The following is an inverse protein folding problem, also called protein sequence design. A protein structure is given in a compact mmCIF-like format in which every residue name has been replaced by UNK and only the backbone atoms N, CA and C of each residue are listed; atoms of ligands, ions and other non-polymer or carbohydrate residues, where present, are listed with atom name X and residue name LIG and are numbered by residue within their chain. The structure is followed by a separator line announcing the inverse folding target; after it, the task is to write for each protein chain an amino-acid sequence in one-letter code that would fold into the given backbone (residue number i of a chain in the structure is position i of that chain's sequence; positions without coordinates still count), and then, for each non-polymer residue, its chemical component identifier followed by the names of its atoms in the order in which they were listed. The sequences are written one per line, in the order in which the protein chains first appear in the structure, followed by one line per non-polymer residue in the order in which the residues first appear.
data_IF_167908587414
#
_entry.id   IF_167908587414
#
_cell.length_a   1.000
_cell.length_b   1.000
_cell.length_c   1.000
_cell.angle_alpha   90.00
_cell.angle_beta   90.00
_cell.angle_gamma   90.00
#
_symmetry.space_group_name_H-M   'P 1'
#
loop_
_entity.id
_entity.type
_entity.pdbx_description
1 polymer ?
#
# COMPACT_ATOMS: atom_id res chain seq x y z
N UNK A 1 4.99 -43.77 -19.64
CA UNK A 1 4.97 -42.99 -18.38
C UNK A 1 5.57 -41.76 -17.91
N UNK A 2 7.20 -41.96 -18.33
CA UNK A 2 8.15 -40.83 -18.50
C UNK A 2 8.18 -40.22 -19.58
N UNK A 3 7.98 -40.72 -20.44
CA UNK A 3 8.27 -39.71 -21.75
C UNK A 3 6.79 -38.64 -22.21
N UNK A 4 5.16 -38.94 -21.09
CA UNK A 4 4.02 -38.56 -21.58
C UNK A 4 4.73 -36.96 -20.35
N UNK A 5 5.38 -37.10 -19.15
CA UNK A 5 5.81 -36.32 -18.46
C UNK A 5 6.18 -35.26 -18.91
N UNK A 6 7.58 -35.88 -19.75
CA UNK A 6 8.63 -35.13 -20.34
C UNK A 6 7.63 -34.11 -21.57
N UNK A 7 6.90 -34.75 -22.16
CA UNK A 7 6.00 -33.66 -23.36
C UNK A 7 5.19 -32.50 -22.86
N UNK A 8 4.42 -33.13 -21.21
CA UNK A 8 3.59 -32.09 -20.68
C UNK A 8 4.27 -30.80 -19.90
N UNK A 9 5.87 -31.17 -19.91
CA UNK A 9 6.78 -30.15 -19.22
C UNK A 9 7.20 -29.21 -20.46
N UNK A 10 7.67 -29.74 -21.94
CA UNK A 10 7.49 -28.89 -23.16
C UNK A 10 6.72 -28.52 -23.48
N UNK A 11 5.33 -28.97 -23.39
CA UNK A 11 4.50 -28.01 -23.65
C UNK A 11 4.28 -27.06 -22.92
N UNK A 12 4.21 -27.16 -21.57
CA UNK A 12 4.33 -26.07 -20.45
C UNK A 12 5.12 -25.18 -20.94
N UNK A 13 6.80 -25.82 -20.77
CA UNK A 13 7.66 -24.37 -21.32
C UNK A 13 7.59 -23.60 -22.63
N UNK A 14 6.83 -23.98 -23.75
CA UNK A 14 6.65 -24.03 -24.82
C UNK A 14 5.50 -22.93 -24.77
N UNK A 15 4.24 -22.83 -24.31
CA UNK A 15 3.25 -22.34 -24.38
C UNK A 15 3.61 -20.82 -23.63
N UNK A 16 4.56 -21.34 -22.45
CA UNK A 16 5.08 -19.99 -21.54
C UNK A 16 5.47 -19.14 -22.64
N UNK A 17 6.50 -20.12 -23.44
CA UNK A 17 7.27 -18.79 -24.34
C UNK A 17 6.08 -18.52 -26.19
N UNK A 18 4.65 -18.53 -25.85
CA UNK A 18 4.22 -18.77 -27.50
C UNK A 18 3.98 -17.20 -27.14
N UNK A 19 4.11 -16.39 -28.43
CA UNK A 19 4.21 -14.91 -28.58
C UNK A 19 2.81 -14.23 -28.27
N UNK A 20 1.90 -15.15 -28.19
CA UNK A 20 0.79 -14.79 -27.48
C UNK A 20 0.81 -13.97 -25.92
N UNK A 21 1.61 -15.43 -25.37
CA UNK A 21 1.73 -15.03 -23.40
C UNK A 21 2.87 -14.01 -23.80
N UNK A 22 3.72 -14.04 -24.52
CA UNK A 22 4.77 -12.78 -24.44
C UNK A 22 4.59 -11.32 -23.80
N UNK A 23 3.18 -11.32 -24.72
CA UNK A 23 2.33 -10.01 -24.45
C UNK A 23 1.76 -9.46 -23.25
N UNK A 24 1.16 -10.70 -22.86
CA UNK A 24 0.59 -10.76 -21.61
C UNK A 24 1.38 -10.12 -20.65
N UNK A 25 2.75 -11.15 -20.28
CA UNK A 25 3.70 -11.20 -19.21
C UNK A 25 3.82 -9.78 -19.60
N UNK A 26 4.35 -9.08 -20.40
CA UNK A 26 4.82 -7.67 -20.72
C UNK A 26 3.71 -6.50 -20.17
N UNK A 27 2.18 -7.18 -20.26
CA UNK A 27 1.26 -6.17 -20.11
C UNK A 27 1.39 -6.20 -18.25
N UNK A 28 1.33 -7.19 -17.70
CA UNK A 28 1.51 -7.59 -16.19
C UNK A 28 2.58 -7.04 -15.52
N UNK A 29 4.11 -6.57 -16.19
CA UNK A 29 5.40 -6.00 -15.55
C UNK A 29 4.60 -4.55 -15.74
N UNK A 30 4.37 -3.89 -17.35
CA UNK A 30 3.93 -2.58 -17.29
C UNK A 30 2.95 -2.26 -15.92
N UNK A 31 2.17 -2.85 -15.26
CA UNK A 31 1.44 -2.70 -14.70
C UNK A 31 1.31 -2.85 -13.43
N UNK A 32 2.47 -3.75 -13.01
CA UNK A 32 3.15 -3.76 -11.72
C UNK A 32 4.25 -2.72 -11.65
N UNK A 33 4.68 -2.25 -12.12
CA UNK A 33 5.80 -0.95 -12.37
C UNK A 33 5.07 0.31 -12.08
N UNK A 34 4.19 0.88 -12.87
CA UNK A 34 2.74 1.81 -12.81
C UNK A 34 2.13 1.84 -11.41
N UNK A 35 1.24 0.68 -11.11
CA UNK A 35 1.47 0.68 -9.45
C UNK A 35 2.38 0.73 -8.34
N UNK A 36 3.76 0.41 -8.95
CA UNK A 36 4.44 1.21 -7.60
C UNK A 36 5.03 1.81 -7.68
N UNK A 37 4.77 2.92 -9.06
CA UNK A 37 4.96 4.35 -9.58
C UNK A 37 4.52 5.17 -8.42
N UNK A 38 2.69 4.99 -9.16
CA UNK A 38 1.59 5.53 -7.92
C UNK A 38 1.49 5.59 -6.73
N UNK A 39 2.13 4.04 -6.41
CA UNK A 39 2.14 3.85 -4.75
C UNK A 39 3.37 4.70 -3.67
N UNK A 40 4.42 5.40 -4.93
CA UNK A 40 5.53 5.71 -4.52
C UNK A 40 5.33 7.40 -4.32
N UNK A 41 4.26 8.07 -5.71
CA UNK A 41 3.67 9.39 -5.52
C UNK A 41 3.00 9.67 -4.60
N UNK A 42 2.02 8.52 -4.56
CA UNK A 42 1.03 8.67 -2.81
C UNK A 42 1.71 8.78 -1.46
N UNK A 43 2.95 7.72 -1.37
CA UNK A 43 3.77 8.31 -0.42
C UNK A 43 4.13 9.74 -0.31
N UNK A 44 5.16 9.96 -1.13
CA UNK A 44 5.63 11.28 -1.24
C UNK A 44 4.96 12.50 -1.15
N UNK A 45 3.43 12.03 -1.40
CA UNK A 45 2.07 13.28 -1.34
C UNK A 45 1.74 13.31 0.34
N UNK A 46 1.47 11.80 0.60
CA UNK A 46 1.20 12.39 2.58
C UNK A 46 2.31 12.92 2.93
N UNK A 47 3.66 12.51 2.69
CA UNK A 47 4.66 12.91 3.67
C UNK A 47 4.95 14.43 3.39
N UNK A 48 4.90 14.95 1.82
CA UNK A 48 4.44 16.20 2.03
C UNK A 48 3.81 17.00 2.57
N UNK A 49 2.42 16.62 2.47
CA UNK A 49 1.33 17.40 3.61
C UNK A 49 1.44 17.18 4.72
N UNK A 50 1.95 15.97 5.46
CA UNK A 50 2.26 15.95 6.93
C UNK A 50 3.31 17.30 7.08
N UNK A 51 4.46 17.24 6.28
CA UNK A 51 5.86 18.21 6.47
C UNK A 51 5.14 19.37 6.09
N UNK A 52 4.31 19.89 5.25
CA UNK A 52 3.69 21.07 5.03
C UNK A 52 2.60 21.51 5.91
N UNK A 53 1.99 20.82 6.22
CA UNK A 53 0.63 21.03 7.31
C UNK A 53 2.21 21.61 9.05
N UNK A 54 3.25 21.26 9.04
CA UNK A 54 4.45 22.07 10.24
C UNK A 54 5.51 22.81 9.98
N UNK A 55 5.38 23.35 8.62
CA UNK A 55 6.54 24.30 8.07
C UNK A 55 5.42 26.03 8.40
N UNK A 56 4.30 26.42 8.79
CA UNK A 56 3.92 27.10 9.61
C UNK A 56 4.76 27.63 10.58
N UNK A 57 4.91 26.67 11.68
CA UNK A 57 5.37 26.61 13.03
C UNK A 57 6.84 26.74 13.22
N UNK A 58 7.64 26.66 11.91
CA UNK A 58 9.28 26.81 11.92
C UNK A 58 9.63 28.30 12.06
N UNK A 59 8.83 29.02 11.87
CA UNK A 59 9.21 30.94 11.96
C UNK A 59 8.00 31.74 13.05
N UNK A 60 7.81 30.82 14.07
CA UNK A 60 7.25 30.90 15.55
C UNK A 60 8.29 31.09 16.55
N UNK A 61 8.74 32.27 17.47
CA UNK A 61 9.42 31.88 18.61
C UNK A 61 8.97 31.25 19.46
N UNK A 62 7.93 30.74 19.68
CA UNK A 62 7.45 29.33 20.18
C UNK A 62 7.60 27.85 19.65
N UNK A 63 8.26 27.89 18.57
CA UNK A 63 9.03 26.65 17.90
C UNK A 63 8.79 25.13 18.90
N UNK A 64 9.93 25.48 19.80
CA UNK A 64 9.90 24.29 20.90
C UNK A 64 9.18 23.99 21.81
N UNK A 65 8.08 24.64 22.07
CA UNK A 65 7.15 24.38 22.90
C UNK A 65 6.10 23.70 22.48
N UNK A 66 5.61 23.62 21.05
CA UNK A 66 4.33 22.97 20.24
C UNK A 66 5.07 21.39 19.39
N UNK A 67 6.65 21.99 18.93
CA UNK A 67 7.09 20.98 18.59
C UNK A 67 7.38 19.04 19.45
N UNK A 68 7.43 19.61 20.60
CA UNK A 68 7.26 18.47 21.95
C UNK A 68 6.41 17.50 21.74
N UNK A 69 5.01 18.31 21.16
CA UNK A 69 3.88 17.00 21.32
C UNK A 69 3.52 17.14 20.06
N UNK A 70 4.31 17.16 18.99
CA UNK A 70 3.70 16.78 17.70
C UNK A 70 4.49 15.63 17.29
N UNK A 71 6.11 15.88 17.98
CA UNK A 71 7.21 15.16 17.15
C UNK A 71 7.04 13.54 17.77
N UNK A 72 5.87 12.63 18.14
CA UNK A 72 5.52 11.44 18.44
C UNK A 72 4.34 10.96 17.06
N UNK A 73 3.67 12.17 17.20
CA UNK A 73 2.38 11.81 16.41
C UNK A 73 2.56 11.86 14.73
N UNK A 74 3.39 12.87 14.20
CA UNK A 74 3.49 12.63 13.15
C UNK A 74 4.32 11.96 12.55
N UNK A 75 5.57 10.90 12.79
CA UNK A 75 5.77 9.93 12.52
C UNK A 75 4.56 8.43 12.44
N UNK A 76 4.22 8.57 13.52
CA UNK A 76 2.95 7.72 13.87
C UNK A 76 2.39 7.64 12.34
N UNK A 77 1.77 8.58 12.19
CA UNK A 77 0.70 9.05 10.78
C UNK A 77 1.49 8.34 9.52
N UNK A 78 2.50 9.04 9.07
CA UNK A 78 3.74 8.67 8.17
C UNK A 78 3.63 7.36 8.22
N UNK A 79 3.64 6.42 8.88
CA UNK A 79 4.27 5.43 9.60
C UNK A 79 2.87 4.08 9.15
N UNK A 80 1.38 4.53 9.52
CA UNK A 80 0.69 3.93 9.42
C UNK A 80 0.14 4.23 7.73
N UNK A 81 -0.26 5.23 7.44
CA UNK A 81 0.07 5.91 5.62
C UNK A 81 1.28 4.76 4.73
N UNK A 82 2.22 4.54 5.05
CA UNK A 82 3.18 3.41 4.64
C UNK A 82 2.33 2.66 4.75
N UNK A 83 2.21 1.79 5.73
CA UNK A 83 1.96 0.73 5.75
C UNK A 83 0.38 0.09 4.76
N UNK A 84 -0.70 1.14 4.62
CA UNK A 84 -1.86 1.29 4.24
C UNK A 84 -1.58 1.37 2.71
N UNK A 85 -0.96 1.99 2.45
CA UNK A 85 0.11 2.39 1.07
C UNK A 85 0.57 0.96 0.54
N UNK A 86 1.52 0.60 1.41
CA UNK A 86 2.09 -1.20 0.76
C UNK A 86 1.16 -1.96 0.89
N UNK A 87 0.51 -1.99 1.97
CA UNK A 87 -0.76 -3.29 1.96
C UNK A 87 -1.87 -3.12 0.48
N UNK A 88 -1.78 -2.20 -0.28
CA UNK A 88 -2.56 -1.61 -1.02
C UNK A 88 -1.82 -2.41 -2.24
N UNK A 89 -1.39 -1.67 -2.41
CA UNK A 89 -0.21 -2.18 -3.20
C UNK A 89 0.56 -3.43 -3.88
N UNK A 90 0.78 -3.97 -2.49
CA UNK A 90 1.07 -5.62 -2.70
C UNK A 90 -0.63 -6.28 -2.87
N UNK A 91 -1.61 -6.13 -2.86
CA UNK A 91 -3.06 -6.99 -3.11
C UNK A 91 -2.91 -6.47 -4.79
N UNK A 92 -2.64 -5.27 -5.03
CA UNK A 92 -2.56 -5.25 -6.54
C UNK A 92 -2.18 -5.62 -7.52
N UNK A 93 -0.90 -6.09 -6.74
CA UNK A 93 0.25 -6.67 -7.57
C UNK A 93 0.35 -8.29 -7.67
N UNK A 94 -0.48 -9.08 -6.23
CA UNK A 94 -1.00 -10.22 -6.02
C UNK A 94 -2.09 -10.43 -6.96
N UNK A 95 -2.73 -9.35 -7.56
CA UNK A 95 -4.03 -9.61 -8.32
C UNK A 95 -3.24 -9.65 -9.81
N UNK A 96 -2.27 -8.94 -10.60
CA UNK A 96 -1.61 -9.00 -11.63
C UNK A 96 -1.18 -10.35 -11.67
N UNK A 97 -0.24 -10.75 -10.51
CA UNK A 97 0.09 -12.68 -10.49
C UNK A 97 -1.08 -13.26 -10.72
N UNK A 98 -2.24 -12.62 -10.38
CA UNK A 98 -2.96 -14.13 -10.44
C UNK A 98 -3.90 -14.66 -9.39
N UNK A 99 -3.52 -14.51 -8.54
CA UNK A 99 -3.87 -14.15 -6.81
C UNK A 99 -5.33 -13.52 -6.88
N UNK A 100 -6.35 -14.24 -6.44
CA UNK A 100 -7.50 -14.14 -5.75
C UNK A 100 -7.52 -13.11 -4.46
N UNK A 101 -7.56 -12.12 -4.77
CA UNK A 101 -7.54 -11.18 -3.46
C UNK A 101 -8.97 -10.61 -3.16
N UNK A 102 -9.79 -11.32 -3.08
CA UNK A 102 -10.94 -10.70 -2.61
C UNK A 102 -11.23 -11.75 -1.30
N UNK A 103 -10.97 -12.47 -0.65
CA UNK A 103 -10.58 -12.78 0.70
C UNK A 103 -9.97 -11.89 1.62
N UNK A 104 -8.22 -11.45 0.50
CA UNK A 104 -7.49 -10.79 1.60
C UNK A 104 -8.63 -9.28 1.69
N UNK A 105 -8.89 -8.48 0.46
CA UNK A 105 -9.81 -7.68 0.91
C UNK A 105 -10.75 -7.43 1.73
N UNK A 106 -11.87 -8.87 1.90
CA UNK A 106 -12.86 -8.93 2.56
C UNK A 106 -12.10 -9.38 4.32
N UNK A 107 -11.42 -9.34 4.33
CA UNK A 107 -10.65 -9.67 5.17
C UNK A 107 -9.62 -8.31 6.18
N UNK A 108 -9.44 -7.60 5.36
CA UNK A 108 -8.80 -6.23 5.32
C UNK A 108 -10.07 -5.53 6.07
N UNK A 109 -11.48 -5.74 5.53
CA UNK A 109 -12.94 -4.84 5.49
C UNK A 109 -13.17 -5.11 6.99
N UNK A 110 -13.06 -6.44 7.53
CA UNK A 110 -13.63 -6.35 9.05
C UNK A 110 -12.00 -6.03 9.76
N UNK A 111 -11.11 -6.52 10.01
CA UNK A 111 -10.43 -5.65 10.27
C UNK A 111 -9.91 -4.48 10.62
N UNK A 112 -10.46 -3.52 9.51
CA UNK A 112 -10.95 -2.18 9.61
C UNK A 112 -11.47 -1.21 10.37
N UNK A 113 -12.64 -2.08 10.27
CA UNK A 113 -14.06 -1.90 10.98
C UNK A 113 -13.41 -2.20 12.48
N UNK A 114 -13.01 -3.22 12.85
CA UNK A 114 -12.62 -3.59 14.13
C UNK A 114 -11.51 -2.52 14.62
N UNK A 115 -10.67 -2.27 13.77
CA UNK A 115 -9.73 -0.90 14.24
C UNK A 115 -10.70 0.28 14.56
N UNK A 116 -11.71 0.91 13.39
CA UNK A 116 -12.22 1.88 13.40
C UNK A 116 -13.17 1.94 14.59
N UNK A 117 -13.91 0.69 15.38
CA UNK A 117 -14.38 0.67 16.08
C UNK A 117 -13.62 1.21 17.29
N UNK A 118 -12.58 0.41 17.48
CA UNK A 118 -11.21 0.57 18.99
C UNK A 118 -10.40 1.99 18.70
N UNK A 119 -10.89 2.77 17.21
CA UNK A 119 -10.33 4.46 17.68
C UNK A 119 -11.28 5.25 17.89
N UNK A 120 -12.62 4.67 18.25
CA UNK A 120 -13.88 5.98 17.83
C UNK A 120 -13.70 6.86 19.72
N UNK A 121 -12.90 6.28 20.17
CA UNK A 121 -12.98 7.07 21.56
C UNK A 121 -11.90 8.09 21.25
N UNK A 122 -10.89 7.57 20.54
CA UNK A 122 -10.01 8.67 20.44
C UNK A 122 -10.27 9.64 19.54
N UNK A 123 -11.24 9.63 18.42
CA UNK A 123 -11.78 9.90 17.63
C UNK A 123 -12.86 11.55 18.37
N UNK A 124 -13.49 10.73 19.19
CA UNK A 124 -14.69 11.47 20.39
C UNK A 124 -13.61 12.76 20.58
N UNK A 125 -12.44 11.98 21.29
CA UNK A 125 -11.94 13.27 22.18
C UNK A 125 -11.18 14.16 21.47
N UNK A 126 -10.51 14.17 20.21
CA UNK A 126 -9.75 14.90 18.98
C UNK A 126 -11.22 16.28 18.93
N UNK A 127 -12.13 15.14 18.84
CA UNK A 127 -13.53 16.62 18.03
C UNK A 127 -13.67 17.76 19.48
N UNK A 128 -13.81 16.90 20.82
CA UNK A 128 -14.47 17.34 21.84
C UNK A 128 -13.45 18.12 22.05
N UNK A 129 -12.12 18.39 22.13
CA UNK A 129 -10.84 18.91 22.09
C UNK A 129 -10.26 18.72 24.00
N UNK A 130 -10.12 17.15 24.23
CA UNK A 130 -9.59 16.92 25.00
C UNK A 130 -8.27 17.11 24.95
#
# INVERSE_FOLDING_TARGET
MFTQYVNSFYQAVLSFFSPENLILWWGKFITIVIILIVAKIALSIINKLIEKSLTPLKKSKNYKKRISRANTLIPLLQSISKYVIYFIAGVMVLKELGVDTTAIIASAGVVGLAIGFGAQSLVKDVLSGA
#
